data_IF_318482806953
#
_entry.id   IF_318482806953
#
_cell.length_a   1.000
_cell.length_b   1.000
_cell.length_c   1.000
_cell.angle_alpha   90.00
_cell.angle_beta   90.00
_cell.angle_gamma   90.00
#
_symmetry.space_group_name_H-M   'P 1'
#
loop_
_entity.id
_entity.type
_entity.pdbx_description
1 polymer ?
#
# COMPACT_ATOMS: atom_id res chain seq x y z
N UNK A 1 -11.62 -25.06 1.01
CA UNK A 1 -12.88 -23.62 1.02
C UNK A 1 -12.26 -22.46 1.17
N UNK A 2 -11.20 -22.24 2.32
CA UNK A 2 -10.74 -20.56 2.16
C UNK A 2 -10.40 -20.10 0.91
N UNK A 3 -9.63 -20.67 -0.17
CA UNK A 3 -9.62 -19.76 -1.16
C UNK A 3 -10.17 -19.21 -2.31
N UNK A 4 -11.52 -19.74 -2.13
CA UNK A 4 -12.53 -19.40 -2.99
C UNK A 4 -13.24 -18.38 -2.59
N UNK A 5 -13.23 -18.32 -1.55
CA UNK A 5 -14.12 -17.11 -0.44
C UNK A 5 -13.03 -15.39 -0.37
N UNK A 6 -11.59 -15.94 -0.20
CA UNK A 6 -10.78 -14.89 -0.91
C UNK A 6 -11.01 -14.19 -1.99
N UNK A 7 -11.13 -15.06 -2.98
CA UNK A 7 -11.14 -14.26 -4.26
C UNK A 7 -12.50 -13.61 -4.53
N UNK A 8 -13.84 -14.36 -3.78
CA UNK A 8 -14.31 -13.64 -3.74
C UNK A 8 -14.89 -12.71 -3.43
N UNK A 9 -14.47 -12.42 -2.09
CA UNK A 9 -14.28 -10.71 -1.09
C UNK A 9 -12.93 -9.78 -1.94
N UNK A 10 -12.28 -10.43 -2.81
CA UNK A 10 -11.15 -9.81 -3.45
C UNK A 10 -12.02 -8.90 -4.61
N UNK A 11 -12.64 -9.62 -5.62
CA UNK A 11 -13.37 -9.15 -6.68
C UNK A 11 -14.54 -8.39 -6.23
N UNK A 12 -15.54 -8.24 -5.18
CA UNK A 12 -16.07 -7.60 -4.73
C UNK A 12 -15.66 -6.42 -3.99
N UNK A 13 -14.54 -6.38 -3.79
CA UNK A 13 -13.90 -4.95 -3.46
C UNK A 13 -13.55 -4.27 -4.40
N UNK A 14 -12.70 -5.08 -5.02
CA UNK A 14 -11.76 -4.18 -6.41
C UNK A 14 -12.53 -3.76 -7.90
N UNK A 15 -13.69 -4.65 -8.09
CA UNK A 15 -14.75 -3.95 -8.86
C UNK A 15 -15.15 -2.40 -8.78
N UNK A 16 -15.47 -2.39 -7.76
CA UNK A 16 -16.45 -1.14 -7.32
C UNK A 16 -15.09 0.06 -7.34
N UNK A 17 -13.70 -0.08 -7.20
CA UNK A 17 -12.78 0.51 -6.66
C UNK A 17 -12.51 1.05 -8.25
N UNK A 18 -12.28 -0.40 -9.04
CA UNK A 18 -11.47 -0.16 -10.42
C UNK A 18 -13.12 1.15 -11.25
N UNK A 19 -14.21 0.85 -10.92
CA UNK A 19 -15.12 1.49 -11.66
C UNK A 19 -15.21 3.14 -11.25
N UNK A 20 -14.39 3.27 -9.76
CA UNK A 20 -15.01 4.86 -8.74
C UNK A 20 -13.92 5.37 -9.75
N UNK A 21 -12.12 5.12 -9.93
CA UNK A 21 -10.92 5.26 -10.10
C UNK A 21 -11.09 5.66 -11.53
N UNK A 22 -12.02 5.42 -12.59
CA UNK A 22 -12.27 5.62 -14.12
C UNK A 22 -13.11 7.13 -13.97
N UNK A 23 -14.32 6.63 -13.54
CA UNK A 23 -15.20 7.69 -12.52
C UNK A 23 -15.36 9.04 -12.06
N UNK A 24 -13.92 9.12 -10.82
CA UNK A 24 -13.98 10.16 -10.57
C UNK A 24 -12.69 11.05 -11.63
N UNK A 25 -12.29 11.05 -12.60
CA UNK A 25 -11.62 12.14 -13.23
C UNK A 25 -12.62 12.70 -14.48
N UNK A 26 -13.66 11.67 -14.88
CA UNK A 26 -14.41 12.06 -15.45
C UNK A 26 -15.50 13.06 -14.91
N UNK A 27 -16.04 12.87 -13.82
CA UNK A 27 -16.71 13.63 -13.30
C UNK A 27 -16.03 15.02 -12.89
N UNK A 28 -14.84 15.02 -12.78
CA UNK A 28 -13.85 16.08 -12.26
C UNK A 28 -13.95 17.18 -13.72
N UNK A 29 -13.60 16.52 -15.01
CA UNK A 29 -13.11 17.03 -15.81
C UNK A 29 -14.52 17.46 -16.47
N UNK A 30 -15.77 17.27 -16.46
CA UNK A 30 -16.76 17.67 -16.11
C UNK A 30 -17.59 19.08 -15.62
N UNK A 31 -17.52 18.74 -14.49
CA UNK A 31 -16.94 19.89 -12.96
C UNK A 31 -16.15 21.41 -13.75
N UNK A 32 -14.98 21.19 -14.03
CA UNK A 32 -14.13 22.04 -14.65
C UNK A 32 -15.07 22.70 -16.03
N UNK A 33 -15.65 21.94 -16.73
CA UNK A 33 -16.56 22.55 -17.95
C UNK A 33 -17.72 23.67 -17.54
N UNK A 34 -18.11 22.62 -16.71
CA UNK A 34 -19.50 23.43 -16.27
C UNK A 34 -19.07 24.79 -15.50
N UNK A 35 -18.20 24.55 -14.40
CA UNK A 35 -17.58 25.73 -13.96
C UNK A 35 -16.97 27.09 -15.10
N UNK A 36 -16.54 26.71 -15.91
CA UNK A 36 -16.31 27.68 -17.57
C UNK A 36 -17.47 28.02 -17.99
N UNK A 37 -18.07 27.22 -17.88
CA UNK A 37 -19.83 27.82 -18.73
C UNK A 37 -20.40 28.52 -17.73
N UNK A 38 -20.07 28.61 -16.27
CA UNK A 38 -21.19 29.62 -15.64
C UNK A 38 -20.29 30.68 -15.32
N UNK A 39 -20.16 31.49 -16.31
CA UNK A 39 -19.70 32.91 -16.79
C UNK A 39 -18.91 33.76 -15.76
N UNK A 40 -18.23 32.72 -14.64
CA UNK A 40 -17.86 33.54 -13.19
C UNK A 40 -18.68 33.59 -12.32
N UNK A 41 -19.82 32.93 -12.57
CA UNK A 41 -20.74 32.87 -11.24
C UNK A 41 -20.40 31.66 -10.01
N UNK A 42 -19.52 30.68 -10.53
CA UNK A 42 -19.27 29.88 -9.58
C UNK A 42 -17.06 29.91 -9.55
N UNK A 43 -16.81 30.48 -8.70
CA UNK A 43 -15.56 30.57 -8.84
C UNK A 43 -14.80 29.37 -8.11
N UNK A 44 -14.41 28.58 -8.62
CA UNK A 44 -12.91 27.29 -7.99
C UNK A 44 -11.42 28.00 -8.49
N UNK A 45 -10.43 27.18 -7.48
CA UNK A 45 -9.21 27.10 -7.96
C UNK A 45 -8.73 26.18 -9.15
N UNK A 46 -8.46 26.71 -9.86
CA UNK A 46 -8.02 26.07 -10.97
C UNK A 46 -6.94 24.80 -10.97
N UNK A 47 -6.01 25.30 -9.88
CA UNK A 47 -4.63 24.87 -9.51
C UNK A 47 -4.86 23.49 -8.67
N UNK A 48 -6.50 23.83 -7.68
CA UNK A 48 -6.73 22.54 -6.53
C UNK A 48 -7.48 21.37 -7.84
N UNK A 49 -8.47 22.05 -8.81
CA UNK A 49 -9.09 20.79 -9.74
C UNK A 49 -8.09 20.14 -11.17
N UNK A 50 -7.19 20.94 -11.03
CA UNK A 50 -6.11 20.41 -12.12
C UNK A 50 -4.92 19.10 -11.51
N UNK A 51 -4.72 19.72 -10.04
CA UNK A 51 -3.90 19.06 -9.26
C UNK A 51 -4.91 17.41 -8.85
N UNK A 52 -5.92 17.79 -8.50
CA UNK A 52 -6.79 16.29 -8.53
C UNK A 52 -6.65 15.68 -9.65
N UNK A 53 -6.95 16.52 -10.84
CA UNK A 53 -7.50 15.78 -12.06
C UNK A 53 -6.12 15.01 -12.50
N UNK A 54 -4.47 15.55 -12.19
CA UNK A 54 -3.63 14.96 -12.79
C UNK A 54 -3.61 13.62 -11.75
N UNK A 55 -4.07 14.03 -10.15
CA UNK A 55 -3.31 12.85 -9.15
C UNK A 55 -4.65 11.70 -9.66
N UNK A 56 -5.59 12.13 -10.27
CA UNK A 56 -6.58 10.76 -10.40
C UNK A 56 -5.93 9.66 -11.89
N UNK A 57 -5.74 10.26 -12.82
CA UNK A 57 -4.50 10.06 -13.60
C UNK A 57 -4.13 9.13 -13.75
N UNK A 58 -2.97 9.71 -12.72
CA UNK A 58 -1.89 8.90 -12.09
C UNK A 58 -2.28 7.74 -11.12
N UNK A 59 -3.32 7.38 -10.22
CA UNK A 59 -3.78 6.59 -9.89
C UNK A 59 -4.03 5.39 -10.94
N UNK A 60 -4.99 5.70 -12.03
CA UNK A 60 -5.62 5.09 -13.31
C UNK A 60 -4.28 4.42 -13.85
N UNK A 61 -3.14 5.01 -14.06
CA UNK A 61 -1.97 4.17 -14.56
C UNK A 61 -1.41 3.07 -13.75
N UNK A 62 -1.22 3.88 -12.51
CA UNK A 62 -1.00 2.69 -11.49
C UNK A 62 -1.34 1.67 -11.30
N UNK A 63 -2.99 1.71 -11.22
CA UNK A 63 -3.78 0.54 -11.01
C UNK A 63 -3.67 -0.28 -12.59
N UNK A 64 -3.49 -0.20 -13.75
CA UNK A 64 -3.21 -0.56 -15.14
C UNK A 64 -1.81 -1.21 -15.17
N UNK A 65 -1.06 -0.57 -14.12
CA UNK A 65 0.28 -1.26 -13.98
C UNK A 65 0.37 -2.42 -13.26
N UNK A 66 -0.56 -2.57 -11.78
CA UNK A 66 -0.45 -3.29 -11.44
C UNK A 66 -1.24 -4.46 -11.44
N UNK A 67 -2.34 -4.06 -12.52
CA UNK A 67 -3.24 -5.10 -13.35
C UNK A 67 -2.34 -5.77 -14.28
N UNK A 68 -1.57 -5.09 -15.40
CA UNK A 68 -0.79 -5.63 -16.26
C UNK A 68 0.47 -6.72 -15.72
N UNK A 69 1.50 -6.13 -14.43
CA UNK A 69 2.44 -7.04 -13.81
C UNK A 69 1.46 -7.66 -12.60
N UNK A 70 0.39 -8.30 -12.55
CA UNK A 70 0.29 -9.32 -12.02
C UNK A 70 0.74 -10.54 -11.39
N UNK A 71 2.05 -10.71 -12.45
CA UNK A 71 2.75 -12.25 -12.13
C UNK A 71 4.10 -11.53 -11.91
N UNK A 72 4.53 -10.11 -11.46
CA UNK A 72 5.89 -9.48 -11.10
C UNK A 72 5.42 -8.59 -9.75
N UNK A 73 4.32 -8.67 -9.00
CA UNK A 73 4.39 -7.79 -7.65
C UNK A 73 4.20 -9.02 -6.93
N UNK A 74 4.49 -8.95 -5.65
CA UNK A 74 4.06 -10.09 -4.52
C UNK A 74 3.17 -8.60 -3.88
N UNK A 75 2.28 -8.57 -3.95
CA UNK A 75 1.51 -7.57 -2.68
C UNK A 75 1.20 -8.37 -1.12
N UNK A 76 1.96 -9.80 -1.18
CA UNK A 76 2.13 -10.42 0.49
C UNK A 76 3.05 -9.44 1.06
N UNK A 77 4.03 -9.13 0.18
CA UNK A 77 5.49 -8.37 0.94
C UNK A 77 5.21 -6.68 1.12
N UNK A 78 3.66 -6.45 1.05
CA UNK A 78 3.25 -4.94 1.58
C UNK A 78 4.20 -4.36 3.09
N UNK A 79 5.10 -3.63 3.28
CA UNK A 79 5.80 -2.99 4.25
C UNK A 79 5.03 -2.08 5.41
N UNK A 80 5.12 -2.03 6.84
CA UNK A 80 4.06 -1.19 6.93
C UNK A 80 4.48 0.52 6.65
N UNK A 81 5.55 0.81 5.70
CA UNK A 81 5.82 1.94 5.18
C UNK A 81 4.45 2.44 4.00
N UNK A 82 4.44 0.82 3.05
CA UNK A 82 2.98 1.02 2.20
C UNK A 82 1.53 1.44 3.28
N UNK A 83 1.23 0.64 4.26
CA UNK A 83 0.23 1.03 5.08
C UNK A 83 0.24 2.25 5.50
N UNK A 84 1.14 2.80 5.99
CA UNK A 84 1.05 4.70 6.75
C UNK A 84 1.18 5.50 5.20
N UNK A 85 1.80 5.12 4.20
CA UNK A 85 1.65 5.31 2.48
C UNK A 85 -0.63 6.30 2.58
N UNK A 86 -0.77 4.79 2.33
CA UNK A 86 -1.90 4.57 2.41
C UNK A 86 -2.92 5.54 3.41
N UNK A 87 -2.63 5.38 4.65
CA UNK A 87 -2.83 6.70 5.59
C UNK A 87 -2.59 7.84 5.24
N UNK A 88 -1.54 8.24 5.20
CA UNK A 88 -1.08 9.51 4.79
C UNK A 88 -2.27 10.35 3.55
N UNK A 89 -2.57 9.37 2.67
CA UNK A 89 -3.17 9.55 1.56
C UNK A 89 -4.63 9.69 2.17
N UNK A 90 -5.01 9.98 2.85
CA UNK A 90 -6.28 10.30 3.41
C UNK A 90 -6.20 11.93 3.60
N UNK A 91 -5.16 12.15 3.75
CA UNK A 91 -4.85 14.00 3.78
C UNK A 91 -5.13 14.26 2.31
N UNK A 92 -5.48 13.87 1.15
CA UNK A 92 -5.82 14.12 0.06
C UNK A 92 -7.39 14.57 -0.43
N UNK A 93 -8.26 13.39 0.08
CA UNK A 93 -9.54 13.76 0.00
C UNK A 93 -9.85 14.88 1.16
N UNK A 94 -9.34 15.20 2.20
CA UNK A 94 -9.41 16.36 3.48
C UNK A 94 -9.22 17.30 2.76
N UNK A 95 -7.83 17.31 2.53
CA UNK A 95 -7.29 19.00 1.87
C UNK A 95 -7.88 19.17 0.99
N UNK A 96 -8.66 18.43 -0.41
CA UNK A 96 -9.52 18.62 -1.41
C UNK A 96 -10.94 19.11 -1.06
N UNK A 97 -11.52 18.51 -0.32
CA UNK A 97 -12.77 18.95 0.46
C UNK A 97 -12.62 20.02 1.35
N UNK A 98 -11.86 20.41 1.91
CA UNK A 98 -11.21 21.90 2.49
C UNK A 98 -11.55 22.94 1.86
N UNK A 99 -10.95 22.56 0.56
CA UNK A 99 -10.02 23.52 -0.18
C UNK A 99 -11.32 24.12 -1.23
N UNK A 100 -12.12 23.03 -1.42
CA UNK A 100 -14.05 23.01 -2.37
C UNK A 100 -15.05 23.40 -1.81
N UNK A 101 -14.91 23.64 -0.51
CA UNK A 101 -15.93 23.74 0.24
C UNK A 101 -16.64 24.89 0.11
N UNK A 102 -16.09 26.40 -0.27
CA UNK A 102 -16.51 27.37 -0.45
C UNK A 102 -16.87 27.56 -1.99
N UNK A 103 -16.65 27.04 -3.00
CA UNK A 103 -16.65 27.11 -4.09
C UNK A 103 -18.15 27.15 -5.01
N UNK A 104 -19.46 26.84 -3.81
CA UNK A 104 -20.21 27.16 -4.64
C UNK A 104 -21.12 28.61 -3.21
N UNK A 105 -20.33 29.26 -2.64
CA UNK A 105 -21.01 30.32 -2.14
C UNK A 105 -22.07 30.29 -1.52
N UNK A 106 -23.29 30.56 -1.58
CA UNK A 106 -24.47 30.42 -0.58
C UNK A 106 -25.48 29.25 -1.03
N UNK A 107 -25.03 28.14 -2.45
CA UNK A 107 -25.73 27.28 -2.49
C UNK A 107 -25.30 26.41 -1.71
N UNK A 108 -26.49 25.42 -0.83
CA UNK A 108 -26.37 24.55 -0.46
C UNK A 108 -25.27 23.05 -0.52
N UNK A 109 -24.75 22.78 0.09
CA UNK A 109 -23.64 21.44 -0.29
C UNK A 109 -24.12 20.40 -0.50
N UNK A 110 -25.72 19.86 -0.09
CA UNK A 110 -26.25 18.70 -0.92
C UNK A 110 -27.28 19.13 -1.71
N UNK A 111 -27.38 20.23 -3.06
CA UNK A 111 -27.73 20.72 -4.13
C UNK A 111 -29.47 20.50 -3.98
N UNK A 112 -30.11 20.80 -3.08
CA UNK A 112 -31.59 20.61 -2.92
C UNK A 112 -32.07 21.20 -4.32
N UNK A 113 -33.00 20.44 -4.52
CA UNK A 113 -34.07 20.41 -5.85
C UNK A 113 -34.97 21.82 -5.58
N UNK A 114 -35.69 22.72 -4.28
CA UNK A 114 -36.22 23.00 -3.86
C UNK A 114 -35.40 24.47 -3.97
N UNK A 115 -34.54 24.47 -4.11
CA UNK A 115 -33.00 25.94 -4.30
C UNK A 115 -33.30 26.59 -5.01
N UNK A 116 -33.70 28.08 -5.39
CA UNK A 116 -33.87 28.83 -6.35
C UNK A 116 -32.05 28.77 -7.27
N UNK A 117 -31.83 27.66 -7.81
CA UNK A 117 -30.62 28.69 -9.09
C UNK A 117 -30.98 29.25 -10.03
N UNK A 118 -30.32 29.82 -10.54
CA UNK A 118 -29.98 31.09 -10.94
C UNK A 118 -30.24 30.63 -12.67
N UNK A 119 -29.59 29.51 -12.80
CA UNK A 119 -29.24 28.56 -14.32
C UNK A 119 -29.33 27.34 -14.04
N UNK A 120 -29.93 26.17 -15.07
CA UNK A 120 -29.65 24.96 -14.83
C UNK A 120 -28.07 24.36 -14.50
N UNK A 121 -27.17 25.32 -15.33
CA UNK A 121 -25.69 24.97 -15.50
C UNK A 121 -25.15 24.95 -14.28
N UNK A 122 -25.95 25.82 -12.87
CA UNK A 122 -25.01 25.76 -11.82
C UNK A 122 -25.84 24.62 -11.17
N UNK A 123 -27.21 24.41 -11.13
CA UNK A 123 -27.70 23.14 -10.62
C UNK A 123 -26.80 21.92 -11.02
N UNK A 124 -26.82 21.51 -11.99
CA UNK A 124 -25.78 20.30 -12.85
C UNK A 124 -24.35 20.51 -12.44
N UNK A 125 -23.39 21.92 -12.05
CA UNK A 125 -22.52 21.89 -11.72
C UNK A 125 -22.48 21.51 -10.02
N UNK A 126 -23.18 21.92 -9.26
CA UNK A 126 -23.76 21.71 -8.01
C UNK A 126 -23.70 20.08 -8.05
N UNK A 127 -25.10 19.43 -8.37
CA UNK A 127 -24.44 18.10 -8.52
C UNK A 127 -23.83 17.26 -8.97
N UNK A 128 -22.72 17.50 -10.07
CA UNK A 128 -21.74 16.82 -10.41
C UNK A 128 -20.44 16.86 -9.19
N UNK A 129 -20.56 17.87 -8.57
CA UNK A 129 -19.31 18.49 -7.75
C UNK A 129 -19.99 17.45 -6.44
N UNK A 130 -21.18 17.53 -6.28
CA UNK A 130 -21.46 16.65 -4.70
C UNK A 130 -21.27 15.11 -5.37
N UNK A 131 -21.49 14.75 -6.43
CA UNK A 131 -20.86 13.32 -6.78
C UNK A 131 -20.03 13.18 -7.04
N UNK A 132 -19.04 14.16 -7.74
CA UNK A 132 -17.66 13.71 -7.71
C UNK A 132 -16.71 13.74 -6.31
N UNK A 133 -17.29 14.42 -5.06
CA UNK A 133 -16.80 14.50 -3.65
C UNK A 133 -17.39 13.27 -2.94
N UNK A 134 -18.52 12.60 -3.22
CA UNK A 134 -18.92 11.29 -2.94
C UNK A 134 -18.58 9.77 -3.41
N UNK A 135 -17.99 10.50 -5.13
CA UNK A 135 -17.35 9.41 -5.52
C UNK A 135 -15.72 8.98 -4.81
N UNK A 136 -15.42 10.21 -4.61
CA UNK A 136 -13.60 10.47 -4.14
C UNK A 136 -13.58 9.67 -2.94
N UNK A 137 -14.55 9.51 -1.83
CA UNK A 137 -14.78 9.58 -0.84
C UNK A 137 -14.59 7.90 -0.56
N UNK A 138 -15.84 7.43 -1.44
CA UNK A 138 -15.80 5.91 -1.82
C UNK A 138 -15.05 5.48 -1.82
N UNK A 139 -13.50 5.77 -3.66
CA UNK A 139 -13.04 5.51 -4.10
C UNK A 139 -11.87 5.32 -2.97
N UNK A 140 -11.78 6.04 -1.65
CA UNK A 140 -11.01 6.17 -0.66
C UNK A 140 -11.45 5.05 0.59
N UNK A 141 -12.54 4.82 0.95
CA UNK A 141 -13.17 4.07 1.40
C UNK A 141 -13.16 2.46 0.62
N UNK A 142 -13.22 2.85 -0.19
CA UNK A 142 -12.95 1.10 -0.21
C UNK A 142 -11.32 0.72 -0.67
N UNK A 143 -10.22 1.28 -1.01
CA UNK A 143 -8.87 1.53 -0.95
C UNK A 143 -8.71 1.00 0.07
N UNK A 144 -9.05 1.62 1.09
CA UNK A 144 -8.80 0.90 2.83
C UNK A 144 -9.09 -0.47 3.05
N UNK A 145 -10.31 -0.56 2.50
CA UNK A 145 -11.08 -2.09 2.59
C UNK A 145 -9.82 -3.18 1.88
N UNK A 146 -9.62 -2.30 0.97
CA UNK A 146 -8.71 -3.60 0.06
C UNK A 146 -7.58 -3.97 0.44
N UNK A 147 -6.79 -2.53 1.59
CA UNK A 147 -5.46 -3.22 2.15
C UNK A 147 -5.60 -3.53 3.23
N UNK A 148 -6.89 -3.76 4.06
CA UNK A 148 -7.30 -4.29 5.32
C UNK A 148 -6.90 -6.04 4.59
N UNK A 149 -7.93 -5.93 3.72
CA UNK A 149 -8.21 -7.38 2.88
C UNK A 149 -6.56 -7.68 2.81
N UNK A 150 -5.90 -6.85 2.71
CA UNK A 150 -4.08 -7.79 1.89
C UNK A 150 -3.74 -8.00 3.41
N UNK A 151 -4.06 -7.13 4.20
CA UNK A 151 -3.37 -7.09 5.79
C UNK A 151 -3.98 -9.00 6.37
N UNK A 152 -5.13 -9.30 6.21
CA UNK A 152 -5.11 -9.97 6.87
C UNK A 152 -5.16 -11.35 5.99
N UNK A 153 -4.83 -11.40 4.91
CA UNK A 153 -4.36 -12.73 4.54
C UNK A 153 -2.57 -12.80 4.07
N UNK A 154 -1.82 -11.58 4.80
CA UNK A 154 -0.86 -12.27 5.18
C UNK A 154 -0.70 -12.32 6.90
N UNK A 155 -1.18 -11.77 7.39
CA UNK A 155 -1.37 -12.37 8.96
C UNK A 155 -1.63 -13.91 8.84
N UNK A 156 -2.47 -14.41 8.09
CA UNK A 156 -3.19 -15.58 7.75
C UNK A 156 -1.31 -16.41 7.81
N UNK A 157 -1.08 -16.25 6.58
CA UNK A 157 0.23 -17.01 5.78
C UNK A 157 1.08 -17.01 6.77
N UNK A 158 1.26 -15.88 7.52
CA UNK A 158 2.55 -16.07 8.47
C UNK A 158 2.51 -17.06 9.81
N UNK A 159 1.15 -16.96 10.32
CA UNK A 159 0.61 -18.57 11.21
C UNK A 159 1.10 -19.81 10.82
N UNK A 160 0.71 -19.60 9.57
CA UNK A 160 0.46 -20.83 8.88
C UNK A 160 2.54 -21.72 8.61
N UNK A 161 3.29 -20.74 8.10
CA UNK A 161 4.36 -20.59 8.41
C UNK A 161 5.15 -20.97 9.62
N UNK A 162 5.03 -20.54 10.37
CA UNK A 162 5.39 -20.55 11.55
C UNK A 162 5.05 -22.05 12.78
N UNK A 163 3.86 -22.26 12.24
CA UNK A 163 3.26 -23.01 12.90
C UNK A 163 3.67 -24.32 12.07
N UNK A 164 4.12 -24.25 11.07
CA UNK A 164 4.50 -25.82 10.20
C UNK A 164 6.10 -25.92 10.37
N UNK A 165 7.32 -25.18 11.10
CA UNK A 165 8.28 -25.56 11.59
C UNK A 165 8.37 -26.23 12.90
N UNK A 166 7.31 -25.60 14.07
CA UNK A 166 7.16 -26.38 15.20
C UNK A 166 6.93 -27.70 15.26
N UNK A 167 6.69 -28.37 13.88
CA UNK A 167 5.70 -29.40 14.06
C UNK A 167 7.34 -30.41 13.52
N UNK A 168 8.03 -29.87 13.45
CA UNK A 168 9.40 -30.63 13.08
C UNK A 168 10.55 -30.61 14.27
N UNK A 169 10.02 -30.30 15.72
CA UNK A 169 10.59 -30.03 17.04
C UNK A 169 10.19 -31.45 17.37
N UNK A 170 11.05 -32.54 17.55
CA UNK A 170 10.99 -34.16 18.17
C UNK A 170 10.85 -33.82 19.43
N UNK A 171 9.58 -34.28 20.08
CA UNK A 171 9.35 -34.20 21.11
C UNK A 171 10.48 -35.17 21.99
N UNK A 172 11.37 -34.64 22.68
CA UNK A 172 12.24 -34.44 23.89
C UNK A 172 11.54 -33.86 25.33
N UNK A 173 10.75 -34.07 25.37
CA UNK A 173 10.36 -33.41 27.05
C UNK A 173 10.11 -35.06 27.53
N UNK A 174 10.85 -34.92 28.93
CA UNK A 174 10.91 -36.50 29.57
C UNK A 174 12.31 -37.31 29.12
N UNK A 175 13.18 -36.94 30.19
CA UNK A 175 14.34 -37.74 30.99
C UNK A 175 15.24 -37.37 31.46
N UNK A 176 15.15 -36.01 32.55
CA UNK A 176 16.76 -35.86 32.97
C UNK A 176 16.24 -35.56 34.51
N UNK A 177 15.37 -36.23 34.99
CA UNK A 177 15.47 -36.29 36.71
C UNK A 177 15.17 -37.69 36.76
N UNK A 178 16.69 -37.76 37.86
CA UNK A 178 17.06 -38.57 38.97
C UNK A 178 18.30 -39.27 38.60
N UNK A 179 19.17 -38.79 38.54
CA UNK A 179 20.43 -39.57 39.85
C UNK A 179 21.33 -38.86 40.36
N UNK A 180 21.12 -38.63 41.86
CA UNK A 180 22.27 -38.17 42.46
C UNK A 180 23.13 -39.71 42.48
N UNK A 181 24.31 -38.81 42.45
CA UNK A 181 25.72 -38.93 43.89
C UNK A 181 27.06 -38.72 42.83
N UNK A 182 28.09 -38.20 43.76
CA UNK A 182 29.39 -37.68 44.02
C UNK A 182 30.51 -38.83 43.63
N UNK A 183 31.48 -38.38 42.84
CA UNK A 183 32.71 -39.03 43.25
C UNK A 183 33.83 -38.41 43.26
N UNK A 184 34.69 -37.96 43.83
CA UNK A 184 35.55 -37.19 44.25
C UNK A 184 37.03 -37.94 43.56
N UNK A 185 38.38 -37.38 43.09
CA UNK A 185 40.04 -37.14 42.52
C UNK A 185 39.66 -36.33 41.37
N UNK A 186 40.37 -35.37 41.48
CA UNK A 186 41.94 -35.01 41.99
C UNK A 186 43.11 -35.06 40.70
N UNK A 187 43.46 -33.77 40.52
CA UNK A 187 45.35 -33.71 40.22
C UNK A 187 45.55 -34.02 38.67
N UNK A 188 45.86 -33.59 37.79
CA UNK A 188 47.07 -32.43 38.20
C UNK A 188 47.16 -31.58 36.94
N UNK A 189 48.03 -30.11 37.19
CA UNK A 189 48.58 -29.09 36.03
C UNK A 189 49.44 -29.84 35.34
N UNK A 190 49.78 -29.06 34.08
CA UNK A 190 51.06 -28.53 33.59
C UNK A 190 51.17 -28.52 31.96
N UNK A 191 50.81 -27.17 31.41
CA UNK A 191 52.24 -26.94 31.33
C UNK A 191 51.99 -27.37 29.60
N UNK A 192 52.22 -26.54 28.09
CA UNK A 192 53.04 -24.96 28.03
C UNK A 192 53.56 -25.34 26.59
N UNK A 193 53.09 -24.18 25.16
CA UNK A 193 54.50 -23.97 24.63
C UNK A 193 54.48 -24.86 23.51
N UNK A 194 54.42 -24.56 22.32
CA UNK A 194 55.67 -24.25 20.91
C UNK A 194 55.65 -25.02 20.06
N UNK A 195 55.80 -24.34 18.69
CA UNK A 195 56.77 -24.70 17.61
C UNK A 195 55.71 -25.76 16.73
N UNK A 196 55.34 -25.88 15.09
CA UNK A 196 56.43 -25.16 14.38
C UNK A 196 56.32 -26.45 13.33
N UNK A 197 56.22 -26.53 12.19
CA UNK A 197 56.61 -26.39 11.11
C UNK A 197 55.98 -26.13 9.45
N UNK A 198 55.93 -25.44 8.54
CA UNK A 198 56.19 -24.80 7.46
C UNK A 198 56.39 -26.14 6.45
N UNK A 199 55.23 -26.64 5.65
CA UNK A 199 55.61 -26.75 4.36
C UNK A 199 55.00 -26.19 3.35
N UNK A 200 55.56 -24.95 2.29
CA UNK A 200 55.90 -25.00 0.64
C UNK A 200 55.38 -25.91 0.04
N UNK A 201 54.65 -24.77 -0.65
CA UNK A 201 54.55 -24.99 -2.37
C UNK A 201 54.13 -24.05 -2.96
N UNK A 202 54.78 -22.82 -3.68
CA UNK A 202 54.47 -22.29 -5.01
C UNK A 202 55.05 -23.46 -6.27
N UNK A 203 54.73 -21.87 -7.19
CA UNK A 203 54.31 -21.44 -8.09
C UNK A 203 53.27 -21.21 -9.25
N UNK A 204 52.70 -20.48 -9.68
CA UNK A 204 52.61 -20.16 -10.90
C UNK A 204 50.71 -18.93 -11.00
N UNK A 205 51.00 -18.03 -11.69
CA UNK A 205 52.35 -17.11 -12.53
C UNK A 205 50.93 -16.60 -13.43
N UNK A 206 51.03 -15.16 -13.42
CA UNK A 206 50.31 -14.62 -14.16
C UNK A 206 50.10 -13.10 -13.95
N UNK A 207 51.37 -11.83 -14.54
CA UNK A 207 51.55 -11.07 -15.51
C UNK A 207 50.26 -9.87 -15.51
N UNK A 208 51.22 -8.67 -14.98
CA UNK A 208 50.99 -7.07 -14.75
C UNK A 208 51.64 -7.06 -16.16
N UNK A 209 51.18 -6.30 -17.33
CA UNK A 209 51.50 -5.54 -18.33
C UNK A 209 50.67 -3.77 -17.79
N UNK A 210 51.46 -3.26 -17.72
CA UNK A 210 52.10 -1.98 -17.64
C UNK A 210 52.03 -1.03 -18.88
N UNK A 211 51.30 -0.36 -19.50
CA UNK A 211 51.80 0.64 -20.63
C UNK A 211 51.01 2.18 -20.14
N UNK A 212 51.47 3.24 -19.03
CA UNK A 212 52.34 3.95 -19.79
C UNK A 212 51.91 4.61 -21.23
N UNK A 213 51.57 5.80 -21.24
CA UNK A 213 50.90 7.33 -21.58
C UNK A 213 49.27 7.48 -22.17
#
# INVERSE_FOLDING_TARGET
MFRYQEFLCFGIIFTPSFILICVCPVLEWQKIILFNESNGELKYNVWIEYSYLALTIVLIILYLFLCGCCCCVDLTKLNYKYKLATLLWLLVPILYTLATYNELGKIPMYCPSNYPYTSRIIQDACEIRLTNLVCMWLNFIFLILFMLSLCSLNGQRFEMENGSDNRNLPEMVDIYSISKKPEFLSVETSESFFNDRRMTRSPGGENYDLHNE
#
